data_IF_796925736220
#
_entry.id   IF_796925736220
#
_cell.length_a   1.000
_cell.length_b   1.000
_cell.length_c   1.000
_cell.angle_alpha   90.00
_cell.angle_beta   90.00
_cell.angle_gamma   90.00
#
_symmetry.space_group_name_H-M   'P 1'
#
loop_
_entity.id
_entity.type
_entity.pdbx_description
1 polymer ?
#
# COMPACT_ATOMS: atom_id res chain seq x y z
N UNK A 1 -16.53 9.18 -14.57
CA UNK A 1 -16.30 8.01 -14.94
C UNK A 1 -14.74 7.79 -13.83
N UNK A 2 -15.34 6.38 -13.60
CA UNK A 2 -14.35 5.99 -12.61
C UNK A 2 -13.48 4.89 -13.71
N UNK A 3 -12.19 4.31 -13.63
CA UNK A 3 -11.77 3.64 -15.21
C UNK A 3 -11.33 2.52 -14.34
N UNK A 4 -11.33 2.25 -13.02
CA UNK A 4 -11.03 1.18 -12.30
C UNK A 4 -12.21 0.81 -11.20
N UNK A 5 -12.46 -0.79 -11.23
CA UNK A 5 -13.24 -1.24 -10.16
C UNK A 5 -12.65 -0.94 -9.14
N UNK A 6 -12.91 -0.34 -7.61
CA UNK A 6 -12.36 0.12 -6.46
C UNK A 6 -11.70 -0.77 -5.80
N UNK A 7 -10.48 -1.48 -5.70
CA UNK A 7 -10.09 -2.80 -5.22
C UNK A 7 -10.33 -2.58 -3.78
N UNK A 8 -10.85 -3.18 -3.30
CA UNK A 8 -11.34 -3.61 -1.37
C UNK A 8 -10.09 -4.33 -0.92
N UNK A 9 -9.00 -3.47 -0.16
CA UNK A 9 -8.17 -4.12 0.20
C UNK A 9 -8.28 -5.37 1.86
N UNK A 10 -9.52 -4.79 2.57
CA UNK A 10 -9.49 -4.81 3.56
C UNK A 10 -9.71 -6.62 3.88
N UNK A 11 -10.11 -7.02 2.70
CA UNK A 11 -10.51 -8.19 2.90
C UNK A 11 -9.17 -9.47 2.86
N UNK A 12 -8.05 -9.12 2.49
CA UNK A 12 -6.42 -9.65 1.82
C UNK A 12 -5.99 -10.31 3.72
N UNK A 13 -5.59 -11.25 3.79
CA UNK A 13 -5.38 -12.01 4.67
C UNK A 13 -3.34 -10.98 4.60
N UNK A 14 -2.62 -11.10 5.48
CA UNK A 14 -1.30 -10.34 5.86
C UNK A 14 -0.23 -10.08 4.24
N UNK A 15 -0.36 -11.93 4.10
CA UNK A 15 0.62 -11.94 3.10
C UNK A 15 0.29 -11.56 2.03
N UNK A 16 -1.30 -11.99 1.83
CA UNK A 16 -2.01 -11.72 0.31
C UNK A 16 -1.88 -9.77 0.03
N UNK A 17 -2.20 -9.62 1.39
CA UNK A 17 -2.00 -7.61 1.11
C UNK A 17 -0.54 -7.18 0.99
N UNK A 18 1.05 -7.72 1.72
CA UNK A 18 1.85 -7.32 1.22
C UNK A 18 2.16 -8.14 -0.31
N UNK A 19 1.34 -8.77 -0.90
CA UNK A 19 1.69 -9.41 -1.81
C UNK A 19 1.37 -8.05 -3.26
N UNK A 20 -0.01 -7.97 -3.30
CA UNK A 20 -0.66 -6.93 -3.70
C UNK A 20 0.10 -5.53 -3.43
N UNK A 21 0.28 -5.20 -2.33
CA UNK A 21 1.13 -3.80 -2.54
C UNK A 21 1.95 -3.77 -2.95
N UNK A 22 2.92 -5.00 -3.30
CA UNK A 22 4.35 -4.98 -3.41
C UNK A 22 3.89 -5.26 -5.72
N UNK A 23 2.94 -5.63 -5.89
CA UNK A 23 2.52 -5.66 -7.48
C UNK A 23 1.80 -4.46 -7.75
N UNK A 24 0.69 -3.85 -6.85
CA UNK A 24 1.19 -2.45 -7.46
C UNK A 24 1.64 -1.36 -7.80
N UNK A 25 2.56 -1.36 -6.42
CA UNK A 25 4.13 -0.87 -6.46
C UNK A 25 4.57 -0.82 -8.03
N UNK A 26 4.78 -2.04 -8.75
CA UNK A 26 5.66 -2.02 -9.53
C UNK A 26 4.81 -2.26 -10.87
N UNK A 27 3.46 -2.47 -10.73
CA UNK A 27 2.65 -1.91 -12.46
C UNK A 27 2.81 -0.39 -12.14
N UNK A 28 2.41 0.13 -11.38
CA UNK A 28 2.88 1.97 -11.26
C UNK A 28 3.99 2.39 -11.58
N UNK A 29 4.75 1.16 -11.76
CA UNK A 29 6.24 1.78 -11.45
C UNK A 29 6.74 2.83 -10.71
N UNK A 30 6.26 2.75 -9.23
CA UNK A 30 6.77 3.68 -8.16
C UNK A 30 7.82 3.12 -7.56
N UNK A 31 9.05 3.51 -6.95
CA UNK A 31 10.14 2.81 -6.08
C UNK A 31 9.41 2.80 -4.76
N UNK A 32 10.50 2.16 -3.84
CA UNK A 32 10.09 2.31 -2.51
C UNK A 32 10.80 3.78 -2.14
N UNK A 33 11.42 4.40 -2.78
CA UNK A 33 11.77 5.67 -1.72
C UNK A 33 10.94 6.93 -2.25
N UNK A 34 10.33 6.95 -3.47
CA UNK A 34 9.28 8.19 -4.15
C UNK A 34 8.31 7.83 -2.88
N UNK A 35 7.53 6.37 -2.75
CA UNK A 35 6.44 6.37 -2.00
C UNK A 35 6.57 6.89 -0.62
N UNK A 36 7.58 5.87 0.01
CA UNK A 36 7.90 6.55 1.27
C UNK A 36 7.68 8.41 2.09
N UNK A 37 8.34 8.94 0.47
CA UNK A 37 8.11 10.84 0.94
C UNK A 37 7.02 10.97 0.92
N UNK A 38 6.26 10.40 -0.09
CA UNK A 38 4.88 10.79 -0.51
C UNK A 38 4.39 10.14 0.54
N UNK A 39 4.08 9.26 1.15
CA UNK A 39 3.59 9.14 2.46
C UNK A 39 3.88 9.97 3.72
N UNK A 40 5.07 10.42 3.35
CA UNK A 40 5.43 10.65 5.25
C UNK A 40 6.21 10.19 5.79
N UNK A 41 7.10 8.71 5.83
CA UNK A 41 7.76 8.01 6.45
C UNK A 41 8.65 7.59 6.06
N UNK A 42 9.80 7.13 6.73
CA UNK A 42 11.16 6.50 6.70
C UNK A 42 10.85 5.36 5.57
N UNK A 43 11.94 5.79 4.48
CA UNK A 43 12.00 4.25 3.75
C UNK A 43 12.28 3.04 4.98
N UNK A 44 12.79 2.87 5.86
CA UNK A 44 12.98 1.89 7.02
C UNK A 44 11.45 1.02 7.34
N UNK A 45 10.79 2.12 7.94
CA UNK A 45 9.04 2.19 8.08
C UNK A 45 8.05 1.43 7.05
N UNK A 46 8.52 2.34 5.69
CA UNK A 46 7.94 1.72 4.63
C UNK A 46 8.11 0.49 4.21
N UNK A 47 9.04 -0.13 4.29
CA UNK A 47 9.47 -1.33 4.06
C UNK A 47 9.36 -2.48 4.53
N UNK A 48 9.15 -1.78 6.45
CA UNK A 48 8.33 -2.89 7.30
C UNK A 48 7.00 -2.93 6.93
N UNK A 49 6.55 -1.90 6.72
CA UNK A 49 4.60 -1.79 6.59
C UNK A 49 4.29 -2.80 5.09
N UNK A 50 5.32 -2.60 4.44
CA UNK A 50 5.28 -3.32 3.03
C UNK A 50 5.44 -5.09 3.29
N UNK A 51 6.14 -6.07 3.99
CA UNK A 51 6.48 -6.82 4.44
C UNK A 51 5.72 -7.09 5.25
N UNK A 52 5.09 -6.23 6.60
CA UNK A 52 4.06 -6.57 7.54
C UNK A 52 2.85 -5.83 7.90
N UNK A 53 2.04 -5.58 6.08
CA UNK A 53 0.98 -4.54 6.76
C UNK A 53 0.40 -4.54 7.83
N UNK A 54 -0.11 -5.24 8.76
CA UNK A 54 -0.85 -5.27 9.47
C UNK A 54 -0.30 -5.23 10.83
N UNK A 55 1.09 -5.18 10.94
CA UNK A 55 2.09 -4.72 12.46
C UNK A 55 2.07 -3.19 12.26
N UNK A 56 1.88 -2.64 10.94
CA UNK A 56 2.04 -1.53 10.80
C UNK A 56 0.93 0.02 11.04
N UNK A 57 1.05 0.78 11.42
CA UNK A 57 -0.13 2.07 11.64
C UNK A 57 -1.00 1.84 10.73
N UNK A 58 -2.61 1.82 11.35
CA UNK A 58 -3.11 1.41 10.24
C UNK A 58 -3.56 2.57 8.95
N UNK A 59 -3.41 3.86 9.82
CA UNK A 59 -3.58 5.16 8.85
C UNK A 59 -2.52 5.22 7.97
N UNK A 60 -1.32 4.33 8.18
CA UNK A 60 -0.38 4.17 7.25
C UNK A 60 -0.58 3.70 6.09
N UNK A 61 -1.24 2.26 6.35
CA UNK A 61 -1.89 1.19 5.50
C UNK A 61 -2.41 1.93 4.71
N UNK A 62 -3.72 2.92 5.26
CA UNK A 62 -4.49 3.26 4.28
C UNK A 62 -3.87 4.62 3.77
N UNK A 63 -3.01 4.74 4.10
CA UNK A 63 -2.35 6.12 3.20
C UNK A 63 -1.73 5.44 1.69
N UNK A 64 -0.85 4.51 2.33
CA UNK A 64 -0.03 3.36 1.22
C UNK A 64 -1.19 3.52 0.05
N UNK A 65 -2.18 2.59 0.36
CA UNK A 65 -3.21 1.95 -0.05
C UNK A 65 -3.94 2.76 -0.99
N UNK A 66 -4.56 4.33 -0.44
CA UNK A 66 -5.16 5.66 -1.80
C UNK A 66 -3.84 5.73 -2.39
N UNK A 67 -2.92 5.98 -2.34
CA UNK A 67 -2.07 6.07 -3.36
C UNK A 67 -1.41 5.07 -4.14
N UNK A 68 -1.95 3.94 -4.01
CA UNK A 68 -2.13 2.53 -5.00
C UNK A 68 -3.31 2.81 -5.55
N UNK A 69 -4.30 3.67 -5.50
CA UNK A 69 -6.01 3.79 -6.34
C UNK A 69 -6.31 3.04 -5.81
N UNK A 70 -6.34 2.00 -4.24
CA UNK A 70 -7.24 1.09 -3.43
C UNK A 70 -8.22 1.71 -2.54
N UNK A 71 -8.71 0.81 -1.84
CA UNK A 71 -9.53 1.88 -0.60
C UNK A 71 -9.53 -0.19 0.61
N UNK A 72 -9.81 0.57 1.34
CA UNK A 72 -9.79 -0.30 2.75
C UNK A 72 -11.36 0.29 2.85
N UNK A 73 -12.25 -0.96 2.73
CA UNK A 73 -13.87 -0.87 3.09
C UNK A 73 -13.88 -1.05 4.59
#
# INVERSE_FOLDING_TARGET
MTLFPERIFSTLNEEELSIELKKRMKELQINYEDMSLQIGVSLSTFKRMINRPYQAKYSQVVDLVRELGGQFA
#
